data_IF_277933914288
#
_entry.id   IF_277933914288
#
_cell.length_a   1.000
_cell.length_b   1.000
_cell.length_c   1.000
_cell.angle_alpha   90.00
_cell.angle_beta   90.00
_cell.angle_gamma   90.00
#
_symmetry.space_group_name_H-M   'P 1'
#
loop_
_entity.id
_entity.type
_entity.pdbx_description
1 polymer ?
#
# COMPACT_ATOMS: atom_id res chain seq x y z
N UNK A 1 31.60 6.05 20.67
CA UNK A 1 32.10 5.19 19.86
C UNK A 1 30.24 4.68 19.03
N UNK A 2 29.80 4.53 20.15
CA UNK A 2 28.45 3.84 19.98
C UNK A 2 27.44 4.79 19.54
N UNK A 3 27.74 6.41 19.61
CA UNK A 3 27.26 7.06 18.75
C UNK A 3 27.36 7.54 17.34
N UNK A 4 28.00 6.95 16.62
CA UNK A 4 28.63 7.77 15.39
C UNK A 4 28.19 6.68 14.16
N UNK A 5 28.21 5.43 14.92
CA UNK A 5 27.42 4.32 13.66
C UNK A 5 26.07 4.57 13.69
N UNK A 6 25.38 4.81 14.71
CA UNK A 6 23.85 5.10 14.43
C UNK A 6 23.80 6.58 13.71
N UNK A 7 24.17 7.82 13.54
CA UNK A 7 24.21 8.67 12.70
C UNK A 7 24.52 8.18 11.35
N UNK A 8 25.01 7.96 11.32
CA UNK A 8 25.82 7.16 9.54
C UNK A 8 25.22 5.98 9.09
N UNK A 9 24.29 5.16 9.86
CA UNK A 9 23.10 4.27 9.57
C UNK A 9 21.83 4.85 9.09
N UNK A 10 21.44 6.58 9.66
CA UNK A 10 20.21 7.12 8.99
C UNK A 10 20.58 8.14 8.43
N UNK A 11 21.59 8.73 7.96
CA UNK A 11 21.74 9.06 7.01
C UNK A 11 22.19 8.26 5.22
N UNK A 12 22.30 7.43 5.50
CA UNK A 12 22.51 5.96 4.23
C UNK A 12 20.92 5.98 4.44
N UNK A 13 19.88 5.41 5.04
CA UNK A 13 18.38 5.70 5.10
C UNK A 13 18.32 6.48 4.98
N UNK A 14 18.30 7.41 4.58
CA UNK A 14 17.60 9.14 4.11
C UNK A 14 18.22 9.09 2.81
N UNK A 15 19.39 8.69 2.17
CA UNK A 15 19.58 8.87 1.45
C UNK A 15 18.63 7.85 0.11
N UNK A 16 18.93 6.27 0.81
CA UNK A 16 17.86 5.67 0.10
C UNK A 16 16.86 5.50 -0.15
N UNK A 17 15.87 6.29 0.87
CA UNK A 17 14.82 6.89 0.91
C UNK A 17 14.28 8.19 -0.47
N UNK A 18 15.40 8.89 -0.56
CA UNK A 18 15.29 10.15 -1.65
C UNK A 18 15.55 9.18 -3.01
N UNK A 19 16.42 8.19 -3.31
CA UNK A 19 16.52 7.97 -4.03
C UNK A 19 14.92 7.06 -5.05
N UNK A 20 14.92 6.16 -3.95
CA UNK A 20 13.40 5.48 -4.25
C UNK A 20 12.66 6.50 -4.45
N UNK A 21 12.35 7.77 -4.24
CA UNK A 21 11.26 8.48 -4.40
C UNK A 21 11.48 8.91 -5.86
N UNK A 22 13.26 9.21 -5.84
CA UNK A 22 13.49 9.90 -7.57
C UNK A 22 13.26 8.49 -8.13
N UNK A 23 13.37 7.54 -8.24
CA UNK A 23 13.34 5.97 -8.84
C UNK A 23 11.93 5.72 -9.20
N UNK A 24 10.75 6.02 -7.99
CA UNK A 24 9.48 6.02 -8.20
C UNK A 24 9.09 6.84 -9.27
N UNK A 25 9.33 8.38 -8.84
CA UNK A 25 9.02 9.82 -9.85
C UNK A 25 9.40 9.01 -11.49
N UNK A 26 10.47 8.41 -11.40
CA UNK A 26 11.20 8.36 -13.16
C UNK A 26 10.40 7.29 -13.64
N UNK A 27 10.03 6.15 -12.47
CA UNK A 27 9.32 5.07 -13.41
C UNK A 27 7.48 5.62 -13.51
N UNK A 28 7.48 6.23 -13.45
CA UNK A 28 5.94 6.76 -14.18
C UNK A 28 6.16 7.12 -15.51
N UNK A 29 5.38 6.13 -16.40
CA UNK A 29 6.17 6.09 -17.91
C UNK A 29 4.71 7.25 -18.26
N UNK A 30 5.13 8.45 -18.88
CA UNK A 30 5.06 9.43 -19.69
C UNK A 30 4.11 8.84 -20.78
N UNK A 31 2.79 8.07 -20.36
CA UNK A 31 2.28 8.11 -21.74
C UNK A 31 0.88 8.66 -21.78
N UNK A 32 1.38 9.57 -22.97
CA UNK A 32 0.46 10.43 -23.63
C UNK A 32 -0.15 9.27 -24.28
N UNK A 33 -1.15 8.75 -23.89
CA UNK A 33 -1.98 7.74 -24.91
C UNK A 33 -3.35 7.81 -23.98
N UNK A 34 -4.59 7.43 -24.35
CA UNK A 34 -6.11 7.32 -23.94
C UNK A 34 -6.25 6.75 -22.67
N UNK A 35 -5.28 6.13 -21.62
CA UNK A 35 -5.76 5.39 -20.92
C UNK A 35 -5.98 6.23 -19.80
N UNK A 36 -6.77 5.73 -18.75
CA UNK A 36 -7.22 6.48 -17.62
C UNK A 36 -6.57 6.02 -16.32
N UNK A 37 -5.96 7.30 -16.14
CA UNK A 37 -5.22 7.22 -15.13
C UNK A 37 -6.31 7.80 -13.42
N UNK A 38 -5.55 6.78 -12.12
CA UNK A 38 -6.73 7.03 -10.95
C UNK A 38 -5.82 7.32 -9.89
N UNK A 39 -6.29 7.77 -8.71
CA UNK A 39 -5.55 7.83 -7.59
C UNK A 39 -6.62 6.72 -6.75
N UNK A 40 -5.88 6.33 -6.40
CA UNK A 40 -6.60 5.39 -5.46
C UNK A 40 -6.07 5.75 -3.86
N UNK A 41 -7.06 5.66 -2.91
CA UNK A 41 -7.11 5.72 -1.45
C UNK A 41 -8.11 4.61 -1.33
N UNK A 42 -7.44 4.11 0.16
CA UNK A 42 -7.70 3.23 0.91
C UNK A 42 -7.70 2.93 2.05
N UNK A 43 -8.41 2.76 2.79
CA UNK A 43 -8.43 2.03 4.34
C UNK A 43 -8.88 0.35 4.65
N UNK A 44 -8.05 0.18 5.30
CA UNK A 44 -8.55 -1.55 6.15
C UNK A 44 -8.36 -2.09 7.22
N UNK A 45 -8.92 -3.29 7.62
CA UNK A 45 -8.61 -3.61 8.88
C UNK A 45 -8.11 -4.87 8.99
N UNK A 46 -6.65 -5.47 9.17
CA UNK A 46 -6.45 -6.51 8.80
C UNK A 46 -6.57 -7.77 10.61
N UNK A 47 -6.48 -8.49 10.05
CA UNK A 47 -7.31 -9.70 11.58
C UNK A 47 -5.60 -9.23 12.93
N UNK A 48 -4.47 -9.22 12.00
CA UNK A 48 -3.10 -9.32 13.08
C UNK A 48 -3.43 -7.68 13.88
N UNK A 49 -4.33 -7.53 14.34
CA UNK A 49 -5.21 -6.12 15.08
C UNK A 49 -4.19 -4.84 14.81
N UNK A 50 -4.33 -4.71 13.37
CA UNK A 50 -3.95 -3.50 12.42
C UNK A 50 -4.75 -2.70 11.53
N UNK A 51 -4.46 -1.61 11.00
CA UNK A 51 -5.15 -0.84 10.44
C UNK A 51 -4.04 -0.62 9.11
N UNK A 52 -4.51 -0.68 7.91
CA UNK A 52 -3.74 -0.03 6.96
C UNK A 52 -4.10 1.03 5.99
N UNK A 53 -3.21 1.85 5.30
CA UNK A 53 -3.86 3.48 5.01
C UNK A 53 -3.33 2.67 3.65
N UNK A 54 -3.58 3.02 2.66
CA UNK A 54 -3.00 2.69 1.29
C UNK A 54 -3.40 3.86 0.20
N UNK A 55 -2.44 4.54 -0.29
CA UNK A 55 -2.88 5.83 -1.31
C UNK A 55 -1.94 5.11 -2.57
N UNK A 56 -2.51 4.46 -3.58
CA UNK A 56 -2.11 4.48 -5.15
C UNK A 56 -2.40 5.20 -6.47
N UNK A 57 -1.57 5.29 -7.51
CA UNK A 57 -1.67 5.94 -8.57
C UNK A 57 -1.69 3.70 -9.72
N UNK A 58 -2.99 4.20 -10.14
CA UNK A 58 -3.52 3.03 -10.83
C UNK A 58 -3.62 3.61 -12.00
N UNK A 59 -2.84 3.09 -12.96
CA UNK A 59 -2.56 2.88 -14.36
C UNK A 59 -3.51 2.01 -15.42
N UNK A 60 -4.72 2.14 -15.55
CA UNK A 60 -5.55 0.92 -16.24
C UNK A 60 -5.50 1.28 -17.49
N UNK A 61 -4.85 0.00 -18.18
CA UNK A 61 -5.00 -0.49 -19.41
C UNK A 61 -5.80 -1.35 -20.45
N UNK A 62 -5.46 -1.74 -21.46
CA UNK A 62 -6.84 -2.61 -22.08
C UNK A 62 -7.56 -3.77 -21.33
N UNK A 63 -9.00 -3.33 -20.95
CA UNK A 63 -10.29 -4.35 -20.44
C UNK A 63 -9.71 -4.69 -19.33
N UNK A 64 -9.87 -3.11 -18.44
CA UNK A 64 -9.32 -3.09 -17.11
C UNK A 64 -8.45 -4.02 -16.41
N UNK A 65 -7.52 -4.42 -16.91
CA UNK A 65 -5.91 -4.49 -16.27
C UNK A 65 -5.76 -3.62 -15.75
N UNK A 66 -4.57 -3.55 -15.12
CA UNK A 66 -4.30 -2.13 -14.23
C UNK A 66 -2.66 -2.66 -13.82
N UNK A 67 -2.13 -1.55 -14.00
CA UNK A 67 -1.03 -1.57 -12.87
C UNK A 67 -1.07 -0.52 -11.98
N UNK A 68 -0.48 -1.04 -10.48
CA UNK A 68 -0.92 0.14 -9.56
C UNK A 68 0.35 0.17 -8.85
N UNK A 69 0.77 1.60 -8.61
CA UNK A 69 2.05 1.99 -7.71
C UNK A 69 1.44 2.54 -6.95
N UNK A 70 1.57 2.38 -5.59
CA UNK A 70 1.09 2.30 -4.18
C UNK A 70 2.30 2.24 -2.98
N UNK A 71 1.91 3.26 -2.12
CA UNK A 71 2.07 3.56 -0.76
C UNK A 71 1.38 2.83 0.15
N UNK A 72 2.19 2.11 0.81
CA UNK A 72 0.99 2.04 2.43
C UNK A 72 1.80 2.34 3.83
N UNK A 73 1.06 2.52 4.89
CA UNK A 73 1.33 2.49 6.11
C UNK A 73 0.42 1.59 6.73
N UNK A 74 1.35 1.00 7.57
CA UNK A 74 0.36 -0.47 8.37
C UNK A 74 0.62 0.25 10.00
N UNK A 75 -0.57 0.01 10.69
CA UNK A 75 -0.45 0.66 12.04
C UNK A 75 -1.28 -0.60 12.86
N UNK A 76 0.01 -0.99 14.00
CA UNK A 76 -1.05 -2.09 14.81
C UNK A 76 -1.59 -1.33 15.68
N UNK A 77 -2.41 -1.61 16.17
CA UNK A 77 -3.30 -1.13 17.46
C UNK A 77 -3.11 -2.18 18.58
N UNK A 78 -2.46 -1.83 19.25
CA UNK A 78 -2.25 -3.24 21.01
C UNK A 78 -2.63 -2.15 21.95
N UNK A 79 -2.41 -2.60 23.30
CA UNK A 79 -2.66 -2.09 24.31
C UNK A 79 -1.39 -1.26 24.67
N UNK A 80 -1.95 -0.14 25.51
CA UNK A 80 -0.61 1.13 25.63
C UNK A 80 -0.06 0.39 26.97
N UNK A 81 1.38 0.28 27.51
CA UNK A 81 1.78 -0.17 28.10
C UNK A 81 1.91 0.28 29.40
N UNK A 82 1.49 1.80 29.11
CA UNK A 82 1.31 2.93 30.44
C UNK A 82 -0.04 3.40 30.71
N UNK A 83 -1.14 2.84 29.95
CA UNK A 83 -2.64 2.80 30.44
C UNK A 83 -3.48 1.90 30.05
N UNK A 84 -2.99 0.42 29.44
CA UNK A 84 -3.62 -0.91 29.32
C UNK A 84 -4.84 -0.63 28.83
N UNK A 85 -5.19 0.44 27.55
CA UNK A 85 -5.91 0.25 26.90
C UNK A 85 -5.43 0.79 25.67
N UNK A 86 -6.12 0.52 24.25
CA UNK A 86 -5.84 0.96 23.16
C UNK A 86 -6.38 2.91 23.21
N UNK A 87 -5.17 3.64 22.91
CA UNK A 87 -5.10 4.70 22.83
C UNK A 87 -4.48 5.36 22.23
N UNK A 88 -4.17 6.56 21.40
CA UNK A 88 -3.61 7.27 19.84
C UNK A 88 -2.23 7.01 20.34
N UNK A 89 -1.64 6.76 21.39
CA UNK A 89 -0.35 7.00 21.29
C UNK A 89 0.36 5.21 21.20
N UNK A 90 -1.07 4.60 21.31
CA UNK A 90 -0.54 3.23 21.04
C UNK A 90 -0.40 2.53 19.66
N UNK A 91 -1.38 3.36 19.07
CA UNK A 91 -0.82 3.54 17.18
C UNK A 91 0.91 3.74 16.24
N UNK A 92 1.18 5.18 17.57
CA UNK A 92 2.25 5.13 17.39
C UNK A 92 3.62 4.62 17.84
N UNK A 93 3.40 3.78 19.20
CA UNK A 93 4.21 3.42 20.18
C UNK A 93 4.37 1.93 19.40
N UNK A 94 3.57 1.64 19.07
CA UNK A 94 3.59 -0.12 18.67
C UNK A 94 4.30 -0.20 17.23
N UNK A 95 4.26 -1.73 16.25
CA UNK A 95 4.69 -1.77 15.62
C UNK A 95 3.95 -1.50 14.38
N UNK A 96 4.57 -0.22 13.61
CA UNK A 96 4.36 0.46 12.48
C UNK A 96 5.51 -0.02 11.35
N UNK A 97 4.70 -0.29 9.81
CA UNK A 97 5.45 -0.36 8.29
C UNK A 97 4.69 1.13 7.62
N UNK A 98 6.02 0.91 7.13
CA UNK A 98 5.55 1.77 5.82
C UNK A 98 6.19 0.89 4.78
N UNK A 99 5.60 1.23 3.38
CA UNK A 99 5.99 0.53 2.22
C UNK A 99 5.85 1.13 0.83
N UNK A 100 6.49 1.15 0.02
CA UNK A 100 6.11 1.49 -1.14
C UNK A 100 6.18 0.23 -2.82
N UNK A 101 4.68 -0.04 -3.53
CA UNK A 101 5.52 -1.13 -3.78
C UNK A 101 4.75 -0.92 -5.50
N UNK A 102 4.98 -2.16 -6.45
CA UNK A 102 4.04 -2.03 -7.79
C UNK A 102 3.16 -3.66 -7.54
N UNK A 103 1.87 -3.65 -8.30
CA UNK A 103 1.11 -4.65 -8.68
C UNK A 103 0.36 -4.40 -9.96
N UNK A 104 0.35 -5.63 -10.30
CA UNK A 104 -0.15 -5.74 -11.52
C UNK A 104 -1.39 -6.54 -11.06
N UNK A 105 -2.63 -6.19 -11.61
CA UNK A 105 -4.24 -6.31 -11.78
C UNK A 105 -4.77 -6.67 -12.87
N UNK A 106 -4.75 -7.93 -13.04
CA UNK A 106 -5.46 -8.32 -14.24
C UNK A 106 -7.06 -8.44 -13.83
N UNK A 107 -7.75 -8.06 -14.81
CA UNK A 107 -8.90 -8.76 -14.19
C UNK A 107 -9.46 -9.84 -14.91
N UNK A 108 -10.45 -10.43 -13.89
CA UNK A 108 -11.23 -11.35 -13.77
C UNK A 108 -12.45 -11.68 -14.42
N UNK A 109 -13.17 -10.73 -14.19
CA UNK A 109 -14.75 -10.84 -14.35
C UNK A 109 -14.63 -8.92 -14.82
N UNK A 110 -15.76 -8.75 -15.92
CA UNK A 110 -16.37 -7.91 -15.90
C UNK A 110 -18.24 -7.54 -16.09
N UNK A 111 -18.65 -6.42 -15.49
CA UNK A 111 -19.70 -6.15 -15.83
C UNK A 111 -20.01 -4.99 -16.58
N UNK A 112 -21.63 -4.23 -16.52
CA UNK A 112 -22.08 -2.96 -16.96
C UNK A 112 -21.08 -1.50 -16.10
N UNK A 113 -21.18 -2.21 -14.90
CA UNK A 113 -20.82 -1.15 -13.83
C UNK A 113 -20.10 -1.46 -12.82
N UNK A 114 -19.23 -2.63 -13.13
CA UNK A 114 -18.52 -3.27 -12.25
C UNK A 114 -17.06 -4.25 -12.84
N UNK A 115 -16.14 -4.15 -12.58
CA UNK A 115 -15.20 -5.42 -12.85
C UNK A 115 -14.03 -5.74 -11.09
N UNK A 116 -13.92 -6.82 -11.45
CA UNK A 116 -12.96 -7.66 -10.19
C UNK A 116 -11.90 -7.72 -10.88
N UNK A 117 -11.02 -7.64 -10.11
CA UNK A 117 -9.34 -7.45 -10.80
C UNK A 117 -8.66 -8.75 -9.53
N UNK A 118 -7.83 -9.52 -9.94
CA UNK A 118 -6.90 -10.03 -8.89
C UNK A 118 -6.05 -8.67 -8.82
N UNK A 119 -5.21 -9.03 -7.62
CA UNK A 119 -4.35 -8.13 -7.41
C UNK A 119 -2.32 -8.95 -7.29
N UNK A 120 -1.60 -8.79 -7.45
CA UNK A 120 -0.45 -9.20 -7.45
C UNK A 120 1.03 -8.32 -7.67
N UNK A 121 1.57 -8.30 -6.35
CA UNK A 121 2.31 -7.15 -6.38
C UNK A 121 3.26 -7.58 -5.66
N UNK A 122 4.38 -6.70 -4.76
CA UNK A 122 5.32 -6.42 -3.82
C UNK A 122 5.89 -5.29 -3.55
N UNK A 123 6.39 -5.13 -2.11
CA UNK A 123 6.95 -3.88 -2.01
C UNK A 123 8.10 -4.09 -0.73
N UNK A 124 8.63 -3.00 -1.04
CA UNK A 124 9.77 -2.71 -0.04
C UNK A 124 9.30 -1.42 0.98
N UNK A 125 9.23 -0.98 2.17
CA UNK A 125 9.94 -0.28 3.04
C UNK A 125 10.64 -0.51 4.36
N UNK A 126 10.17 -0.32 5.56
CA UNK A 126 10.75 -0.01 7.03
C UNK A 126 9.68 -0.35 7.96
N UNK A 127 10.36 -0.93 9.16
CA UNK A 127 9.61 -0.88 10.32
C UNK A 127 10.29 -0.09 11.21
N UNK A 128 11.03 1.09 10.63
CA UNK A 128 11.99 1.95 11.83
C UNK A 128 13.37 1.44 11.73
N UNK A 129 13.25 0.37 12.26
CA UNK A 129 14.56 -0.54 12.55
C UNK A 129 15.54 -1.12 11.04
N UNK A 130 14.50 -1.80 10.28
CA UNK A 130 14.88 -3.17 9.47
C UNK A 130 14.30 -2.56 8.14
N UNK A 131 14.78 -3.34 6.99
CA UNK A 131 13.89 -3.18 5.84
C UNK A 131 13.20 -4.10 5.89
N UNK A 132 11.96 -3.91 5.01
CA UNK A 132 10.99 -5.40 5.08
C UNK A 132 10.60 -5.15 3.75
N UNK A 133 10.56 -6.28 3.09
CA UNK A 133 9.98 -6.42 2.16
C UNK A 133 8.55 -7.15 2.13
N UNK A 134 7.85 -6.81 1.20
CA UNK A 134 6.55 -7.89 1.13
C UNK A 134 5.85 -8.62 0.01
N UNK A 135 5.15 -9.46 -0.43
CA UNK A 135 4.57 -10.04 -1.75
C UNK A 135 3.21 -9.81 -0.92
N UNK A 136 2.44 -8.96 -2.09
CA UNK A 136 1.15 -9.05 -1.95
C UNK A 136 0.48 -9.84 -3.10
N UNK A 137 -0.85 -10.72 -2.67
CA UNK A 137 -1.88 -11.20 -3.21
C UNK A 137 -3.07 -11.03 -2.79
N UNK A 138 -4.14 -10.56 -3.61
CA UNK A 138 -5.75 -9.73 -2.85
C UNK A 138 -6.62 -10.26 -4.40
N UNK A 139 -7.77 -9.70 -3.93
CA UNK A 139 -9.08 -9.83 -4.93
C UNK A 139 -9.72 -8.35 -4.56
N UNK A 140 -9.71 -7.73 -5.69
CA UNK A 140 -10.43 -6.38 -5.59
C UNK A 140 -11.98 -6.65 -6.37
N UNK A 141 -12.74 -5.70 -6.04
CA UNK A 141 -14.13 -5.56 -6.72
C UNK A 141 -14.35 -4.17 -6.90
N UNK A 142 -14.39 -3.63 -8.06
CA UNK A 142 -14.80 -1.89 -7.65
C UNK A 142 -16.41 -1.80 -8.90
N UNK A 143 -16.57 -0.47 -8.50
CA UNK A 143 -17.75 -0.64 -8.89
C UNK A 143 -18.07 1.06 -9.54
N UNK A 144 -18.29 1.11 -10.65
CA UNK A 144 -18.03 2.28 -11.10
C UNK A 144 -19.29 3.28 -10.70
N UNK A 145 -19.30 4.38 -10.31
CA UNK A 145 -20.29 5.66 -10.15
C UNK A 145 -20.54 6.88 -11.25
N UNK A 146 -21.03 7.52 -11.26
CA UNK A 146 -21.02 8.52 -11.94
C UNK A 146 -19.95 9.28 -12.04
N UNK A 147 -18.83 10.27 -13.34
CA UNK A 147 -17.60 11.01 -13.30
C UNK A 147 -16.89 10.44 -13.11
N UNK A 148 -16.93 9.05 -13.29
CA UNK A 148 -15.74 8.22 -13.70
C UNK A 148 -14.94 7.59 -12.17
N UNK A 149 -15.64 7.53 -10.87
CA UNK A 149 -15.43 8.02 -10.11
C UNK A 149 -16.06 6.21 -9.81
N UNK A 150 -14.81 5.25 -8.88
CA UNK A 150 -15.38 4.27 -7.97
C UNK A 150 -15.16 3.70 -6.89
N UNK A 151 -15.37 3.10 -6.20
CA UNK A 151 -15.93 2.58 -5.11
C UNK A 151 -15.19 1.31 -5.16
N UNK A 152 -14.39 0.71 -4.00
CA UNK A 152 -13.54 -0.47 -3.84
C UNK A 152 -13.70 -0.96 -2.44
N UNK A 153 -13.63 -2.47 -2.76
CA UNK A 153 -13.36 -3.44 -1.60
C UNK A 153 -12.58 -4.50 -2.19
N UNK A 154 -11.27 -4.54 -1.55
CA UNK A 154 -10.34 -5.60 -1.63
C UNK A 154 -10.21 -6.61 -0.43
N UNK A 155 -10.04 -7.63 -0.84
CA UNK A 155 -9.64 -8.94 0.06
C UNK A 155 -8.06 -9.46 0.01
N UNK A 156 -7.27 -8.68 0.73
CA UNK A 156 -5.59 -9.18 0.74
C UNK A 156 -4.74 -9.66 2.05
N UNK A 157 -4.18 -10.33 1.24
CA UNK A 157 -2.99 -10.96 2.13
C UNK A 157 -1.49 -10.85 1.59
N UNK A 158 -0.73 -10.27 2.58
CA UNK A 158 0.48 -9.54 2.51
C UNK A 158 1.56 -11.09 3.33
N UNK A 159 2.04 -11.58 2.65
CA UNK A 159 3.60 -11.92 3.24
C UNK A 159 4.77 -10.90 3.03
N UNK A 160 4.98 -11.11 4.51
CA UNK A 160 5.90 -10.16 5.09
C UNK A 160 7.16 -10.76 5.31
N UNK A 161 8.84 -10.01 4.61
CA UNK A 161 9.49 -10.82 4.56
C UNK A 161 10.74 -9.43 5.72
N UNK A 162 11.13 -9.99 6.69
CA UNK A 162 12.13 -9.88 7.46
C UNK A 162 11.43 -8.24 8.76
N UNK A 163 10.18 -8.66 9.19
CA UNK A 163 8.99 -7.88 9.93
C UNK A 163 8.90 -8.55 11.14
N UNK A 164 7.92 -8.38 11.60
CA UNK A 164 7.42 -9.12 13.33
C UNK A 164 6.12 -9.66 12.84
N UNK A 165 5.93 -9.69 11.53
CA UNK A 165 4.41 -10.20 11.47
C UNK A 165 4.74 -11.25 9.91
N UNK A 166 4.49 -12.42 10.16
CA UNK A 166 4.46 -12.90 8.88
C UNK A 166 3.58 -12.81 7.22
N UNK A 167 2.36 -12.88 8.12
CA UNK A 167 0.90 -12.32 7.07
C UNK A 167 0.53 -11.52 7.62
N UNK A 168 -0.38 -10.26 6.14
CA UNK A 168 -1.38 -9.64 6.78
C UNK A 168 -1.97 -9.77 6.17
N UNK A 169 -3.34 -10.04 6.32
CA UNK A 169 -4.59 -10.81 6.20
C UNK A 169 -5.75 -9.78 6.37
N UNK A 170 -6.14 -9.35 5.40
CA UNK A 170 -7.91 -8.69 5.80
C UNK A 170 -8.70 -7.69 4.76
N UNK A 171 -8.85 -7.34 4.90
CA UNK A 171 -9.92 -6.23 4.25
C UNK A 171 -9.98 -4.68 3.90
N UNK A 172 -9.89 -4.07 2.64
CA UNK A 172 -9.68 -2.68 2.43
C UNK A 172 -10.86 -2.15 1.36
N UNK A 173 -11.64 -0.87 1.91
CA UNK A 173 -12.12 -0.34 1.33
C UNK A 173 -11.60 0.72 1.01
N UNK A 174 -12.18 1.98 -0.36
CA UNK A 174 -11.71 2.92 -0.38
C UNK A 174 -12.51 3.39 -1.68
N UNK A 175 -11.67 4.55 -2.47
CA UNK A 175 -12.16 5.16 -3.63
C UNK A 175 -10.93 5.55 -4.45
N UNK A 176 -11.81 5.24 -5.96
CA UNK A 176 -10.73 5.41 -7.02
C UNK A 176 -11.13 7.23 -7.88
N UNK A 177 -10.30 7.88 -7.93
CA UNK A 177 -10.36 9.30 -8.45
C UNK A 177 -10.01 9.36 -9.82
N UNK A 178 -10.92 9.50 -10.95
CA UNK A 178 -10.16 9.75 -11.96
C UNK A 178 -9.21 10.75 -12.23
N UNK A 179 -7.73 10.64 -12.71
CA UNK A 179 -6.99 11.93 -13.11
C UNK A 179 -7.30 12.39 -14.10
N UNK A 180 -6.83 13.31 -14.88
CA UNK A 180 -7.16 14.00 -16.28
C UNK A 180 -5.70 13.84 -16.45
#
# INVERSE_FOLDING_TARGET
>A
MKNEESGMKNFYLNKMFVLAVILFATCVPGFADNHRGRLQIGTGLLYERGMDLTVAYEHETRYHNAWEYFGNVYLKWDECASCGHVCPKSFWSNYNTWGLGVAYKPCVTRGRNHHCNLRIGGSLGSDRHNVVGSVHAGYEHSYSLRKGWQVYWQVKSDLMIGGNDLFRTGVVIGVKLPIK
#
